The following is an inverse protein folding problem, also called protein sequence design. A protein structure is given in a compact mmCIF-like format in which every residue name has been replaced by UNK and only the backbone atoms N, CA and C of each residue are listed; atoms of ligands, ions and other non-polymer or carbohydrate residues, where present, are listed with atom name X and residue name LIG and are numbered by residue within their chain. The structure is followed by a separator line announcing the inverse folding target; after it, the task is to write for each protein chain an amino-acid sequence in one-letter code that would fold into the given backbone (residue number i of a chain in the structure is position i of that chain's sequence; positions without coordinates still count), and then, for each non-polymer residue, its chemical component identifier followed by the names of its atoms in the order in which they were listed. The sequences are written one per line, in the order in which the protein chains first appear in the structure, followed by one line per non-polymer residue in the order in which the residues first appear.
data_IF_933389918552
#
_entry.id   IF_933389918552
#
_cell.length_a   1.000
_cell.length_b   1.000
_cell.length_c   1.000
_cell.angle_alpha   90.00
_cell.angle_beta   90.00
_cell.angle_gamma   90.00
#
_symmetry.space_group_name_H-M   'P 1'
#
loop_
_entity.id
_entity.type
_entity.pdbx_description
1 polymer ?
#
# COMPACT_ATOMS: atom_id res chain seq x y z
N UNK A 1 -1.68 2.12 -27.72
CA UNK A 1 -2.18 2.99 -26.65
C UNK A 1 -1.80 4.34 -26.49
N UNK A 2 -2.32 5.16 -26.63
CA UNK A 2 -1.24 6.98 -26.52
C UNK A 2 -2.71 7.73 -26.38
N UNK A 3 -2.56 8.30 -24.92
CA UNK A 3 -3.56 9.20 -24.06
C UNK A 3 -5.03 8.54 -23.61
N UNK A 4 -4.50 7.69 -23.22
CA UNK A 4 -5.73 6.92 -22.20
C UNK A 4 -5.81 8.01 -20.88
N UNK A 5 -6.84 8.28 -20.41
CA UNK A 5 -6.82 9.18 -18.69
C UNK A 5 -6.79 8.02 -17.96
N UNK A 6 -5.09 7.71 -17.84
CA UNK A 6 -5.32 7.05 -16.92
C UNK A 6 -3.68 7.27 -15.89
N UNK A 7 -4.09 6.97 -14.38
CA UNK A 7 -2.75 7.50 -13.79
C UNK A 7 -2.24 5.98 -12.86
N UNK A 8 -1.24 5.85 -12.78
CA UNK A 8 -0.44 5.29 -11.20
C UNK A 8 -0.01 6.36 -10.35
N UNK A 9 -0.68 6.21 -8.64
CA UNK A 9 -0.18 6.87 -7.76
C UNK A 9 0.45 5.82 -6.65
N UNK A 10 1.46 6.29 -5.97
CA UNK A 10 2.03 5.52 -5.16
C UNK A 10 1.91 6.77 -3.77
N UNK A 11 1.38 5.89 -2.73
CA UNK A 11 1.94 6.76 -0.90
C UNK A 11 2.74 5.54 -0.47
N UNK A 12 3.38 5.88 0.28
CA UNK A 12 4.33 5.48 1.29
C UNK A 12 4.30 6.10 2.71
N UNK A 13 4.28 5.86 3.66
CA UNK A 13 4.83 6.90 4.54
C UNK A 13 6.17 7.21 4.93
N UNK A 14 7.47 6.06 4.22
CA UNK A 14 8.45 6.47 4.40
C UNK A 14 8.84 7.98 3.13
N UNK A 15 7.60 7.78 2.55
CA UNK A 15 8.07 9.27 1.07
C UNK A 15 7.56 10.75 2.58
N UNK A 16 7.31 10.26 2.94
CA UNK A 16 6.76 12.11 4.03
C UNK A 16 7.83 12.35 4.57
N UNK A 17 8.75 11.04 4.94
CA UNK A 17 10.00 11.30 5.53
C UNK A 17 11.36 10.51 5.20
N UNK A 18 11.51 11.29 3.89
CA UNK A 18 12.54 10.48 2.99
C UNK A 18 13.62 10.54 3.49
N UNK A 19 14.54 11.78 4.35
CA UNK A 19 15.83 11.85 5.20
C UNK A 19 16.17 10.37 6.34
N UNK A 20 14.57 10.35 6.81
CA UNK A 20 15.27 9.10 7.79
C UNK A 20 15.17 7.85 6.96
N UNK A 21 14.25 7.92 6.27
CA UNK A 21 14.85 6.23 5.42
C UNK A 21 15.79 6.40 4.72
N UNK A 22 16.42 7.47 4.13
CA UNK A 22 17.69 7.42 3.42
C UNK A 22 18.97 7.38 4.07
N UNK A 23 18.89 7.96 5.60
CA UNK A 23 19.73 7.76 6.37
C UNK A 23 19.91 6.11 7.22
N UNK A 24 19.11 5.91 7.02
CA UNK A 24 18.96 4.17 7.44
C UNK A 24 19.82 3.77 6.69
N UNK A 25 19.02 3.36 5.35
CA UNK A 25 19.20 2.80 4.14
C UNK A 25 20.60 3.23 3.72
N UNK A 26 21.20 4.18 3.88
CA UNK A 26 22.46 4.88 3.51
C UNK A 26 23.77 4.17 4.41
N UNK A 27 23.16 3.47 5.44
CA UNK A 27 24.41 2.75 5.93
C UNK A 27 25.12 1.30 5.33
N UNK A 28 26.51 1.65 5.35
CA UNK A 28 27.67 0.26 4.62
C UNK A 28 26.64 -0.96 4.64
N UNK A 29 26.26 -1.40 5.95
CA UNK A 29 25.72 -2.83 6.35
C UNK A 29 25.04 -3.06 5.31
N UNK A 30 23.82 -2.13 4.98
CA UNK A 30 23.42 -2.35 4.23
C UNK A 30 23.41 -2.65 2.61
N UNK A 31 24.86 -2.84 2.13
CA UNK A 31 25.37 -2.66 0.57
C UNK A 31 24.72 -3.86 -0.07
N UNK A 32 24.93 -4.56 0.58
CA UNK A 32 24.54 -6.09 -0.50
C UNK A 32 23.29 -6.47 -0.72
N UNK A 33 21.65 -6.20 0.23
CA UNK A 33 20.59 -5.74 0.27
C UNK A 33 20.27 -4.45 -0.67
N UNK A 34 20.86 -3.44 -0.56
CA UNK A 34 20.70 -2.39 -1.74
C UNK A 34 21.04 -2.54 -3.00
N UNK A 35 22.33 -3.77 -3.30
CA UNK A 35 22.68 -4.30 -4.61
C UNK A 35 21.87 -5.03 -5.40
N UNK A 36 21.06 -6.07 -4.32
CA UNK A 36 20.03 -6.50 -5.08
C UNK A 36 18.61 -5.82 -5.52
N UNK A 37 18.48 -5.30 -4.11
CA UNK A 37 17.25 -4.33 -4.59
C UNK A 37 17.38 -3.17 -5.83
N UNK A 38 18.30 -2.77 -6.25
CA UNK A 38 18.75 -1.91 -7.14
C UNK A 38 18.48 -2.92 -8.71
N UNK A 39 18.73 -4.06 -8.79
CA UNK A 39 18.65 -4.77 -9.94
C UNK A 39 16.68 -5.20 -10.12
N UNK A 40 16.09 -4.05 -9.54
CA UNK A 40 14.81 -4.22 -9.21
C UNK A 40 14.47 -2.81 -10.12
N UNK A 41 15.58 -1.75 -10.61
CA UNK A 41 15.68 -0.78 -11.48
C UNK A 41 15.76 -1.42 -12.75
N UNK A 42 15.36 -2.25 -13.31
CA UNK A 42 16.08 -3.10 -14.61
C UNK A 42 14.60 -3.67 -14.70
N UNK A 43 14.31 -3.81 -16.13
CA UNK A 43 13.47 -4.70 -16.86
C UNK A 43 13.76 -6.27 -16.50
N UNK A 44 12.97 -6.83 -15.61
CA UNK A 44 13.11 -8.27 -15.17
C UNK A 44 12.10 -9.26 -15.86
N UNK A 45 12.51 -10.79 -16.45
CA UNK A 45 11.53 -11.37 -16.88
C UNK A 45 11.29 -12.44 -15.82
N UNK A 46 10.76 -13.21 -15.82
CA UNK A 46 9.96 -13.89 -15.18
C UNK A 46 10.98 -14.48 -14.33
N UNK A 47 12.12 -15.49 -14.95
CA UNK A 47 13.06 -15.95 -14.05
C UNK A 47 13.88 -15.10 -13.30
N UNK A 48 14.08 -14.03 -13.81
CA UNK A 48 14.80 -13.29 -13.05
C UNK A 48 14.25 -12.72 -11.96
N UNK A 49 12.89 -12.62 -11.59
CA UNK A 49 12.27 -12.28 -10.44
C UNK A 49 11.95 -13.07 -9.80
N UNK A 50 12.15 -14.10 -9.99
CA UNK A 50 12.44 -15.70 -8.88
C UNK A 50 13.78 -15.58 -7.99
N UNK A 51 14.55 -15.25 -9.34
CA UNK A 51 15.58 -15.10 -8.21
C UNK A 51 16.05 -13.67 -7.50
N UNK A 52 15.47 -12.96 -7.81
CA UNK A 52 15.24 -11.53 -7.30
C UNK A 52 14.93 -11.59 -6.07
N UNK A 53 14.09 -12.69 -5.86
CA UNK A 53 13.13 -12.96 -4.26
C UNK A 53 13.89 -13.89 -3.53
N UNK A 54 14.57 -14.96 -4.24
CA UNK A 54 15.84 -15.43 -3.29
C UNK A 54 16.60 -14.60 -3.12
N UNK A 55 17.16 -14.14 -3.67
CA UNK A 55 18.42 -12.57 -3.12
C UNK A 55 17.93 -12.21 -2.18
N UNK A 56 16.90 -11.77 -2.33
CA UNK A 56 16.50 -10.84 -1.19
C UNK A 56 16.07 -11.24 0.17
N UNK A 57 15.36 -12.64 -0.12
CA UNK A 57 15.70 -13.13 1.39
C UNK A 57 16.63 -13.72 1.64
N UNK A 58 17.92 -13.99 1.04
CA UNK A 58 19.33 -14.30 1.70
C UNK A 58 20.09 -13.13 2.03
N UNK A 59 19.95 -11.67 1.86
CA UNK A 59 20.46 -10.47 2.32
C UNK A 59 19.62 -9.96 3.36
N UNK A 60 18.10 -10.12 3.59
CA UNK A 60 17.53 -9.69 4.63
C UNK A 60 17.89 -10.62 5.87
N UNK A 61 18.15 -12.13 5.37
CA UNK A 61 18.91 -13.07 6.48
C UNK A 61 20.09 -13.13 6.56
N UNK A 62 21.09 -12.76 6.00
CA UNK A 62 22.52 -12.24 6.06
C UNK A 62 22.77 -11.67 7.61
N UNK A 63 23.60 -12.54 7.78
CA UNK A 63 24.34 -11.81 9.14
C UNK A 63 25.11 -10.14 9.24
N UNK A 64 24.74 -9.55 10.14
CA UNK A 64 25.61 -8.16 10.41
C UNK A 64 26.86 -8.72 10.87
N UNK A 65 27.91 -7.83 10.39
CA UNK A 65 29.73 -8.46 11.22
C UNK A 65 29.22 -7.71 12.51
N UNK A 66 30.13 -8.23 13.65
CA UNK A 66 30.46 -7.24 14.64
C UNK A 66 31.09 -5.84 14.31
N UNK A 67 32.15 -5.79 13.73
CA UNK A 67 32.64 -4.66 12.64
C UNK A 67 31.78 -3.75 12.54
N UNK A 68 30.08 -4.29 12.00
CA UNK A 68 29.06 -2.86 12.25
C UNK A 68 28.78 -1.97 12.78
N UNK A 69 28.77 -2.47 14.31
CA UNK A 69 28.18 -1.90 15.21
C UNK A 69 28.75 -0.51 15.56
N UNK A 70 29.65 0.01 14.88
CA UNK A 70 30.52 1.07 15.31
C UNK A 70 29.51 2.42 13.50
N UNK A 71 28.81 2.05 12.93
CA UNK A 71 27.98 2.41 12.02
C UNK A 71 26.30 2.83 12.64
N UNK A 72 25.69 1.87 13.43
CA UNK A 72 24.46 1.96 14.13
C UNK A 72 25.32 3.10 15.09
N UNK A 73 26.10 3.56 15.40
CA UNK A 73 26.39 4.77 15.97
C UNK A 73 26.44 6.00 15.16
N UNK A 74 26.73 6.09 13.68
CA UNK A 74 26.80 6.87 12.92
C UNK A 74 25.25 7.49 12.46
N UNK A 75 24.22 6.87 13.05
CA UNK A 75 22.96 7.13 13.02
C UNK A 75 22.56 8.10 13.64
N UNK A 76 23.08 8.66 14.96
CA UNK A 76 22.84 8.79 15.92
C UNK A 76 23.39 10.51 15.38
N UNK A 77 24.38 10.84 14.60
CA UNK A 77 24.77 12.02 14.09
C UNK A 77 25.80 12.67 15.17
N UNK A 78 26.57 14.07 15.08
CA UNK A 78 27.25 14.53 15.69
C UNK A 78 26.54 15.37 16.95
N UNK A 79 25.15 15.23 16.67
CA UNK A 79 23.72 16.18 17.09
C UNK A 79 22.71 15.94 18.14
N UNK A 80 22.87 14.42 18.11
CA UNK A 80 21.58 14.17 18.97
C UNK A 80 21.82 15.25 20.44
N UNK A 81 20.75 15.78 20.72
CA UNK A 81 20.34 16.36 22.34
C UNK A 81 21.23 15.32 23.34
N UNK A 82 21.35 15.30 24.37
CA UNK A 82 20.99 14.59 25.55
C UNK A 82 19.48 14.06 26.01
N UNK A 83 18.88 14.75 25.26
CA UNK A 83 17.39 14.53 25.54
C UNK A 83 16.94 13.44 24.82
N UNK A 84 17.27 13.05 23.29
CA UNK A 84 16.96 12.30 22.23
C UNK A 84 16.57 10.80 22.94
N UNK A 85 15.43 10.24 22.98
CA UNK A 85 14.54 8.62 23.30
C UNK A 85 15.45 7.78 22.50
N UNK A 86 15.66 8.05 21.76
CA UNK A 86 15.94 7.00 20.97
C UNK A 86 18.02 5.84 21.24
N UNK A 87 18.08 7.40 22.10
CA UNK A 87 19.92 7.24 22.39
C UNK A 87 20.09 5.86 22.61
N UNK A 88 19.77 5.43 23.79
CA UNK A 88 19.65 4.45 24.62
C UNK A 88 19.19 3.12 23.62
N UNK A 89 18.03 2.97 23.12
CA UNK A 89 17.63 1.85 22.36
C UNK A 89 19.38 1.90 21.21
N UNK A 90 19.62 2.76 20.28
CA UNK A 90 20.53 2.29 19.32
C UNK A 90 21.67 2.02 19.93
N UNK A 91 22.08 2.20 21.46
CA UNK A 91 23.55 1.83 21.78
C UNK A 91 22.85 0.17 22.63
N UNK A 92 21.66 -0.37 22.99
CA UNK A 92 21.32 -1.41 23.15
C UNK A 92 21.58 -2.20 21.36
N UNK A 93 21.44 -1.87 20.24
CA UNK A 93 21.33 -2.17 19.08
C UNK A 93 23.06 -2.41 19.13
N UNK A 94 23.98 -1.49 19.15
CA UNK A 94 25.07 -1.99 18.74
C UNK A 94 25.35 -2.60 19.84
N UNK A 95 25.45 -2.56 20.63
CA UNK A 95 26.28 -3.40 21.73
C UNK A 95 25.36 -4.97 21.26
N UNK A 96 24.41 -5.47 21.07
CA UNK A 96 23.49 -6.52 20.40
C UNK A 96 24.73 -7.12 19.26
N UNK A 97 24.58 -5.98 18.19
CA UNK A 97 25.20 -6.05 16.96
C UNK A 97 27.09 -7.02 17.77
N UNK A 98 27.55 -6.33 18.42
CA UNK A 98 28.62 -6.47 18.83
C UNK A 98 28.48 -7.84 19.54
N UNK A 99 28.30 -7.91 20.40
CA UNK A 99 28.35 -8.97 21.48
C UNK A 99 27.38 -10.63 21.14
N UNK A 100 26.23 -10.29 20.48
CA UNK A 100 24.97 -11.32 19.97
C UNK A 100 25.52 -11.82 18.62
N UNK A 101 26.28 -13.13 18.48
CA UNK A 101 26.46 -13.42 17.45
C UNK A 101 25.59 -13.54 16.39
N UNK A 102 24.82 -13.16 15.31
CA UNK A 102 23.85 -13.48 14.35
C UNK A 102 22.53 -12.55 14.43
N UNK A 103 22.55 -11.51 14.17
CA UNK A 103 21.38 -10.56 14.03
C UNK A 103 21.78 -10.49 12.05
N UNK A 104 20.45 -10.80 12.00
CA UNK A 104 20.17 -10.61 10.88
C UNK A 104 19.82 -9.21 10.45
N UNK A 105 20.00 -8.95 8.90
CA UNK A 105 19.87 -7.78 8.25
C UNK A 105 18.49 -6.89 8.34
N UNK A 106 17.83 -8.19 8.26
CA UNK A 106 16.31 -8.07 8.44
C UNK A 106 15.99 -7.23 10.09
N UNK A 107 16.32 -7.97 11.08
CA UNK A 107 16.23 -7.21 12.59
C UNK A 107 16.70 -6.35 12.91
N UNK A 108 18.12 -5.84 12.09
CA UNK A 108 18.81 -4.65 12.93
C UNK A 108 17.83 -3.30 11.72
N UNK A 109 17.33 -4.05 10.89
CA UNK A 109 16.17 -3.17 9.86
C UNK A 109 15.16 -2.54 10.33
N UNK A 110 14.09 -3.69 11.18
CA UNK A 110 13.32 -3.60 11.51
C UNK A 110 13.31 -2.96 13.05
N UNK A 111 14.46 -3.11 13.78
CA UNK A 111 14.78 -2.20 15.04
C UNK A 111 14.88 -0.75 14.77
N UNK A 112 15.67 -0.40 13.59
CA UNK A 112 16.13 0.79 13.03
C UNK A 112 14.57 1.57 12.91
N UNK A 113 14.07 1.05 12.16
CA UNK A 113 12.23 1.63 12.09
C UNK A 113 11.45 2.10 13.10
N UNK A 114 11.87 0.73 14.09
CA UNK A 114 10.52 1.26 15.10
C UNK A 114 11.40 2.04 16.03
N UNK A 115 12.68 2.34 15.63
CA UNK A 115 13.06 3.72 17.03
C UNK A 115 13.21 4.75 15.96
N UNK A 116 12.41 5.04 14.65
CA UNK A 116 12.26 6.37 13.96
C UNK A 116 10.79 6.82 14.18
N UNK A 117 10.49 7.90 14.94
CA UNK A 117 9.75 8.50 15.59
C UNK A 117 8.80 8.91 14.47
N UNK A 118 8.89 8.92 13.28
CA UNK A 118 8.24 8.86 11.76
C UNK A 118 7.59 7.63 11.19
N UNK A 119 8.30 6.70 11.17
CA UNK A 119 8.00 5.38 11.13
C UNK A 119 8.22 4.42 12.14
N UNK A 120 7.70 4.65 13.05
CA UNK A 120 7.90 3.52 14.31
C UNK A 120 6.91 2.35 14.04
N UNK A 121 5.82 2.11 12.73
CA UNK A 121 5.60 0.84 12.73
C UNK A 121 6.33 0.46 11.49
N UNK A 122 6.72 -0.88 11.10
CA UNK A 122 7.09 -1.69 9.75
C UNK A 122 5.45 -1.23 8.76
N UNK A 123 4.39 -1.47 9.34
CA UNK A 123 3.35 -1.09 8.31
C UNK A 123 3.13 0.04 8.08
N UNK A 124 4.39 1.02 8.37
CA UNK A 124 4.12 2.32 8.20
C UNK A 124 4.79 2.24 6.59
N UNK A 125 5.52 1.41 6.09
CA UNK A 125 6.40 1.39 5.04
C UNK A 125 5.11 0.42 4.04
N UNK A 126 4.42 0.44 3.90
CA UNK A 126 3.34 -0.36 3.07
C UNK A 126 3.26 0.61 2.36
N UNK A 127 3.28 0.24 1.17
CA UNK A 127 3.18 0.80 -0.43
C UNK A 127 1.54 0.43 -0.46
N UNK A 128 0.59 1.58 -0.73
CA UNK A 128 -0.62 2.35 -1.12
C UNK A 128 -0.04 2.38 -2.35
N UNK A 129 -1.40 1.99 -3.59
CA UNK A 129 -1.29 2.34 -5.11
C UNK A 129 -2.51 2.50 -5.29
N UNK A 130 -2.68 3.91 -5.85
CA UNK A 130 -3.70 4.05 -7.01
C UNK A 130 -3.55 3.53 -8.38
N UNK A 131 -4.34 3.14 -9.15
CA UNK A 131 -4.14 2.70 -10.21
C UNK A 131 -6.32 3.23 -10.79
N UNK A 132 -6.26 4.31 -11.61
CA UNK A 132 -7.30 4.60 -12.67
C UNK A 132 -7.26 6.16 -13.30
N UNK A 133 -8.64 6.63 -13.70
CA UNK A 133 -8.37 7.50 -14.27
C UNK A 133 -7.68 8.91 -13.31
N UNK A 134 -7.01 10.10 -14.17
CA UNK A 134 -6.52 10.93 -13.63
C UNK A 134 -7.73 11.90 -13.22
N UNK A 135 -6.85 12.77 -12.85
CA UNK A 135 -7.71 14.08 -11.97
C UNK A 135 -8.84 15.00 -13.11
N UNK A 136 -9.59 15.80 -12.80
CA UNK A 136 -10.33 16.92 -13.63
C UNK A 136 -8.76 17.84 -13.75
N UNK A 137 -8.90 18.38 -14.89
CA UNK A 137 -7.14 19.50 -14.98
C UNK A 137 -6.30 19.14 -15.84
N UNK A 138 -6.26 17.68 -16.39
CA UNK A 138 -5.22 17.70 -17.77
C UNK A 138 -6.39 18.04 -18.83
N UNK A 139 -5.90 18.92 -19.33
CA UNK A 139 -6.28 19.57 -20.93
C UNK A 139 -6.64 18.40 -21.87
N UNK A 140 -7.25 17.07 -21.60
CA UNK A 140 -7.72 16.20 -22.07
C UNK A 140 -9.25 15.58 -21.52
N UNK A 141 -10.50 16.05 -22.46
CA UNK A 141 -11.83 15.84 -21.67
C UNK A 141 -11.68 14.19 -20.87
N UNK A 142 -12.74 14.45 -19.97
CA UNK A 142 -12.84 13.23 -18.98
C UNK A 142 -13.19 11.94 -19.54
N UNK A 143 -12.85 10.95 -20.17
CA UNK A 143 -12.61 10.03 -20.21
C UNK A 143 -13.99 9.39 -19.30
N UNK A 144 -15.03 8.76 -19.66
CA UNK A 144 -16.10 7.53 -19.88
C UNK A 144 -15.89 6.16 -19.39
N UNK A 145 -15.98 5.11 -18.33
CA UNK A 145 -15.79 3.86 -18.64
C UNK A 145 -16.57 2.71 -18.40
N UNK A 146 -16.33 2.02 -19.14
CA UNK A 146 -17.37 0.93 -19.03
C UNK A 146 -16.81 -0.12 -18.20
N UNK A 147 -17.12 -0.39 -17.25
CA UNK A 147 -17.11 -1.66 -16.22
C UNK A 147 -17.14 -2.67 -16.12
N UNK A 148 -16.35 -4.40 -16.71
CA UNK A 148 -17.63 -5.60 -16.47
C UNK A 148 -16.45 -6.16 -15.33
N UNK A 149 -17.58 -6.60 -14.28
CA UNK A 149 -16.54 -7.50 -13.05
C UNK A 149 -17.01 -8.82 -13.22
N UNK A 150 -15.98 -9.92 -13.30
CA UNK A 150 -16.38 -11.24 -12.95
C UNK A 150 -15.43 -12.02 -11.89
N UNK A 151 -16.58 -12.53 -11.11
CA UNK A 151 -16.14 -12.58 -9.72
C UNK A 151 -16.70 -14.50 -9.58
N UNK A 152 -15.94 -14.98 -8.86
CA UNK A 152 -16.55 -16.39 -7.94
C UNK A 152 -17.75 -16.45 -7.24
N UNK A 153 -17.45 -17.73 -7.17
CA UNK A 153 -19.40 -18.09 -6.57
C UNK A 153 -19.58 -17.54 -5.69
N UNK A 154 -18.26 -17.46 -4.57
CA UNK A 154 -18.33 -16.17 -3.38
C UNK A 154 -19.14 -14.74 -3.50
N UNK A 155 -18.91 -14.59 -4.44
CA UNK A 155 -19.71 -13.31 -4.95
C UNK A 155 -20.91 -13.01 -4.45
N UNK A 156 -21.44 -11.58 -3.20
CA UNK A 156 -22.64 -11.48 -2.56
C UNK A 156 -23.88 -11.25 -3.39
N UNK A 157 -23.63 -10.43 -4.60
CA UNK A 157 -24.49 -10.10 -5.60
C UNK A 157 -23.69 -10.05 -7.12
N UNK A 158 -25.11 -10.36 -8.23
CA UNK A 158 -24.98 -10.06 -9.42
C UNK A 158 -24.78 -8.67 -10.04
N UNK A 159 -25.89 -7.94 -9.18
CA UNK A 159 -26.99 -7.23 -10.32
C UNK A 159 -26.52 -5.13 -9.88
N UNK A 160 -26.12 -4.71 -10.48
CA UNK A 160 -25.85 -3.18 -10.47
C UNK A 160 -24.60 -2.37 -11.70
N UNK A 161 -23.72 -2.99 -11.27
CA UNK A 161 -22.25 -2.45 -12.16
C UNK A 161 -22.44 -2.87 -13.54
N UNK A 162 -23.12 -3.70 -14.41
CA UNK A 162 -23.11 -4.21 -15.67
C UNK A 162 -23.43 -2.94 -16.23
N UNK A 163 -23.12 -2.20 -16.87
CA UNK A 163 -23.77 -1.07 -17.85
C UNK A 163 -23.66 0.10 -17.30
N UNK A 164 -22.89 0.56 -16.47
CA UNK A 164 -22.98 2.69 -16.15
C UNK A 164 -21.66 2.97 -16.55
N UNK A 165 -21.86 3.61 -17.02
CA UNK A 165 -20.41 4.72 -18.13
C UNK A 165 -20.36 5.32 -16.84
N UNK A 166 -19.11 5.33 -16.02
CA UNK A 166 -18.92 6.32 -14.78
C UNK A 166 -17.14 6.37 -14.98
N UNK A 167 -17.01 7.44 -14.66
CA UNK A 167 -15.23 8.15 -14.25
C UNK A 167 -14.89 7.14 -12.97
N UNK A 168 -15.47 6.33 -12.07
CA UNK A 168 -15.22 6.13 -11.02
C UNK A 168 -15.04 4.68 -11.07
N UNK A 169 -13.52 4.49 -11.60
CA UNK A 169 -13.54 3.08 -11.89
C UNK A 169 -12.43 2.49 -11.25
N UNK A 170 -11.58 3.89 -10.35
CA UNK A 170 -10.30 3.43 -10.09
C UNK A 170 -9.96 2.37 -8.59
N UNK A 171 -9.25 2.52 -8.61
CA UNK A 171 -8.41 1.16 -7.54
C UNK A 171 -7.65 1.72 -6.36
N UNK A 172 -7.97 1.61 -5.39
CA UNK A 172 -6.59 2.27 -4.25
C UNK A 172 -6.24 0.55 -3.63
N UNK A 173 -5.23 -0.18 -3.53
CA UNK A 173 -4.63 -0.99 -2.93
C UNK A 173 -3.89 -0.87 -1.89
N UNK A 174 -3.96 -0.76 -0.21
CA UNK A 174 -3.28 -0.47 0.57
C UNK A 174 -2.14 -1.30 1.51
N UNK A 175 -1.84 -2.53 0.99
CA UNK A 175 -1.20 -3.38 1.68
C UNK A 175 -1.45 -3.78 3.01
N UNK A 176 -0.74 -3.12 4.27
CA UNK A 176 -1.06 -3.25 5.79
C UNK A 176 -1.07 -1.57 6.41
N UNK A 177 -1.21 -1.11 5.31
CA UNK A 177 -1.13 0.79 5.79
C UNK A 177 -1.99 0.61 7.32
N UNK A 178 -1.73 1.37 8.07
CA UNK A 178 -1.78 2.02 9.16
C UNK A 178 -2.70 2.69 9.41
N UNK A 179 -4.31 3.30 9.86
CA UNK A 179 -4.59 4.31 9.79
C UNK A 179 -5.37 4.73 10.97
N UNK A 180 -4.75 4.06 12.19
CA UNK A 180 -4.92 4.21 13.71
C UNK A 180 -5.26 5.47 13.74
N UNK A 181 -4.50 6.09 13.78
CA UNK A 181 -4.64 7.53 14.15
C UNK A 181 -5.34 8.78 13.05
N UNK A 182 -5.44 9.53 13.80
CA UNK A 182 -6.22 10.76 12.83
C UNK A 182 -5.03 11.61 12.20
N UNK A 183 -4.03 11.57 12.44
CA UNK A 183 -3.00 12.03 11.43
C UNK A 183 -2.21 10.98 10.43
N UNK A 184 -2.66 9.59 10.50
CA UNK A 184 -2.13 8.77 9.38
C UNK A 184 -2.93 8.79 8.30
N UNK A 185 -4.53 8.94 9.10
CA UNK A 185 -5.57 8.82 8.32
C UNK A 185 -5.51 10.25 7.48
N UNK A 186 -5.59 11.20 8.21
CA UNK A 186 -5.54 12.56 7.05
C UNK A 186 -3.90 12.61 5.94
N UNK A 187 -2.89 12.06 6.34
CA UNK A 187 -2.04 12.14 5.46
C UNK A 187 -2.78 11.09 4.39
N UNK A 188 -3.30 10.33 4.30
CA UNK A 188 -3.36 8.93 3.59
C UNK A 188 -4.70 9.63 2.39
N UNK A 189 -5.77 10.71 3.47
CA UNK A 189 -6.43 11.46 2.43
C UNK A 189 -5.93 12.53 2.02
N UNK A 190 -5.04 13.30 2.31
CA UNK A 190 -4.30 14.33 1.69
C UNK A 190 -3.86 14.10 0.46
N UNK A 191 -3.02 12.77 0.62
CA UNK A 191 -2.47 12.38 -0.85
C UNK A 191 -3.29 11.94 -1.31
N UNK A 192 -4.45 11.11 -1.41
CA UNK A 192 -5.26 10.61 -2.43
C UNK A 192 -6.47 11.35 -2.41
N UNK A 193 -6.55 12.78 -2.13
CA UNK A 193 -7.89 13.60 -2.18
C UNK A 193 -8.55 13.84 -3.63
N UNK A 194 -7.85 13.80 -4.52
CA UNK A 194 -8.50 13.76 -5.70
C UNK A 194 -9.25 12.59 -6.22
N UNK A 195 -7.74 11.21 -6.05
CA UNK A 195 -8.83 9.99 -6.40
C UNK A 195 -9.32 8.99 -5.31
N UNK A 196 -9.73 9.12 -3.95
CA UNK A 196 -10.68 8.81 -3.67
C UNK A 196 -12.14 8.45 -4.38
N UNK A 197 -12.59 9.53 -4.47
CA UNK A 197 -13.72 10.07 -5.06
C UNK A 197 -13.50 9.08 -6.43
N UNK A 198 -12.85 9.12 -7.11
CA UNK A 198 -12.63 8.21 -8.67
C UNK A 198 -12.81 6.69 -8.16
N UNK A 199 -12.29 6.21 -6.51
CA UNK A 199 -12.09 4.97 -6.45
C UNK A 199 -13.47 3.59 -5.76
N UNK A 200 -13.62 3.27 -7.47
CA UNK A 200 -15.09 2.17 -7.15
C UNK A 200 -14.35 0.70 -6.15
N UNK A 201 -13.32 0.08 -6.13
CA UNK A 201 -12.50 -0.47 -5.22
C UNK A 201 -11.63 -0.34 -4.33
N UNK A 202 -11.71 -0.64 -3.55
CA UNK A 202 -10.74 -0.35 -2.04
C UNK A 202 -10.47 -1.36 -1.30
N UNK A 203 -9.23 -1.99 -1.47
CA UNK A 203 -8.34 -2.81 -1.24
C UNK A 203 -8.21 -2.88 0.62
N UNK A 204 -8.66 -3.37 1.03
CA UNK A 204 -8.42 -2.99 2.64
C UNK A 204 -6.98 -3.27 3.11
N UNK A 205 -6.55 -2.39 4.39
CA UNK A 205 -5.73 -2.84 4.64
C UNK A 205 -5.34 -3.63 5.69
N UNK A 206 -4.22 -5.00 5.43
CA UNK A 206 -4.09 -6.02 6.27
C UNK A 206 -5.24 -6.90 6.33
N UNK A 207 -5.55 -7.05 5.10
CA UNK A 207 -6.69 -8.41 5.49
C UNK A 207 -7.77 -7.91 5.85
N UNK A 208 -7.82 -6.95 5.98
CA UNK A 208 -9.17 -6.13 6.95
C UNK A 208 -9.17 -6.31 8.43
N UNK A 209 -8.00 -5.56 9.56
CA UNK A 209 -7.69 -6.08 10.47
C UNK A 209 -8.21 -4.77 11.38
N UNK A 210 -8.87 -4.61 12.21
CA UNK A 210 -9.42 -4.03 12.77
C UNK A 210 -8.50 -2.92 13.65
N UNK A 211 -6.99 -3.61 13.52
CA UNK A 211 -6.21 -2.63 14.43
C UNK A 211 -5.39 -1.70 13.10
N UNK A 212 -5.67 -1.75 11.83
CA UNK A 212 -5.27 -1.08 11.07
C UNK A 212 -6.38 1.01 11.43
N UNK A 213 -6.68 0.29 12.22
CA UNK A 213 -8.11 1.34 12.38
C UNK A 213 -8.25 1.65 13.90
N UNK A 214 -8.77 2.85 14.19
CA UNK A 214 -9.23 3.18 15.72
C UNK A 214 -9.99 2.22 16.58
N UNK A 215 -10.23 2.47 17.83
CA UNK A 215 -11.23 1.03 18.39
C UNK A 215 -12.31 1.36 17.75
N UNK A 216 -12.93 2.64 17.96
CA UNK A 216 -14.40 3.31 17.45
C UNK A 216 -15.05 2.79 15.66
N UNK A 217 -13.91 2.10 14.66
CA UNK A 217 -14.03 2.65 13.67
C UNK A 217 -14.36 4.12 13.19
N UNK A 218 -13.55 5.33 13.60
CA UNK A 218 -14.52 6.70 13.19
C UNK A 218 -13.48 6.69 12.00
N UNK A 219 -11.89 6.28 11.77
CA UNK A 219 -11.02 5.95 10.67
C UNK A 219 -11.40 5.32 9.36
N UNK A 220 -12.38 4.31 9.60
CA UNK A 220 -13.19 3.66 9.09
C UNK A 220 -13.82 4.25 8.11
N UNK A 221 -15.18 5.19 8.67
CA UNK A 221 -16.22 5.93 8.37
C UNK A 221 -15.62 7.10 7.64
N UNK A 222 -14.48 7.76 8.07
CA UNK A 222 -14.10 8.78 7.62
C UNK A 222 -13.61 8.37 5.89
N UNK A 223 -12.66 7.94 5.94
CA UNK A 223 -12.27 7.41 5.06
C UNK A 223 -13.43 6.98 3.87
N UNK A 224 -14.52 6.04 4.45
CA UNK A 224 -15.24 5.76 4.01
C UNK A 224 -16.38 6.72 3.19
N UNK A 225 -16.53 7.96 3.93
CA UNK A 225 -16.91 8.91 3.47
C UNK A 225 -16.24 9.77 2.34
N UNK A 226 -15.10 9.60 2.01
CA UNK A 226 -14.21 10.22 0.79
C UNK A 226 -14.11 9.76 -0.33
N UNK A 227 -14.89 7.88 -0.30
CA UNK A 227 -14.49 7.14 -1.33
C UNK A 227 -15.64 7.53 -2.37
N UNK A 228 -15.96 6.81 -3.51
CA UNK A 228 -17.26 7.38 -4.41
C UNK A 228 -18.53 6.87 -3.51
N UNK A 229 -19.79 6.83 -4.05
CA UNK A 229 -20.63 6.42 -3.75
C UNK A 229 -20.61 4.73 -4.43
N UNK A 230 -21.19 3.80 -2.62
CA UNK A 230 -21.23 2.67 -2.82
C UNK A 230 -19.73 1.67 -3.12
N UNK A 231 -18.52 1.88 -2.79
CA UNK A 231 -17.79 1.29 -3.23
C UNK A 231 -17.65 -0.25 -2.94
N UNK A 232 -16.93 -1.00 -3.62
CA UNK A 232 -16.47 -2.42 -3.55
C UNK A 232 -15.22 -2.46 -2.47
N UNK A 233 -15.28 -2.63 -1.16
CA UNK A 233 -14.24 -3.30 -0.70
C UNK A 233 -13.78 -4.69 -0.80
N UNK A 234 -12.82 -4.65 -1.01
CA UNK A 234 -12.37 -6.14 -0.99
C UNK A 234 -10.95 -6.12 0.19
N UNK A 235 -11.26 -7.51 0.86
CA UNK A 235 -10.47 -8.44 1.79
C UNK A 235 -9.52 -9.54 1.51
N UNK A 236 -8.27 -9.36 0.97
CA UNK A 236 -7.55 -10.62 0.46
C UNK A 236 -7.04 -11.22 1.78
N UNK A 237 -8.41 -12.31 2.02
CA UNK A 237 -7.93 -12.45 3.84
C UNK A 237 -7.99 -14.04 3.55
N UNK A 238 -7.77 -14.91 4.48
CA UNK A 238 -8.43 -15.91 4.92
C UNK A 238 -9.15 -16.47 6.71
N UNK A 239 -10.60 -16.13 6.60
CA UNK A 239 -11.22 -15.85 7.71
C UNK A 239 -11.37 -17.11 8.78
N UNK A 240 -10.59 -18.39 8.18
CA UNK A 240 -10.53 -19.56 8.45
C UNK A 240 -9.08 -19.85 9.08
N UNK A 241 -8.51 -19.10 9.26
CA UNK A 241 -7.30 -18.40 9.57
C UNK A 241 -7.46 -18.63 11.19
N UNK A 242 -7.15 -19.94 11.97
CA UNK A 242 -7.57 -19.89 13.22
C UNK A 242 -6.87 -19.13 14.57
N UNK A 243 -5.72 -18.26 13.95
CA UNK A 243 -4.74 -17.07 14.57
C UNK A 243 -5.54 -15.86 14.74
N UNK A 244 -5.67 -15.27 13.11
CA UNK A 244 -6.03 -13.86 12.61
C UNK A 244 -7.02 -13.47 12.22
N UNK A 245 -8.07 -15.02 11.96
CA UNK A 245 -9.28 -14.51 11.56
C UNK A 245 -9.99 -12.95 11.15
N UNK A 246 -9.26 -12.80 9.93
CA UNK A 246 -9.48 -11.66 8.96
C UNK A 246 -10.21 -11.72 8.15
N UNK A 247 -11.33 -11.26 7.33
CA UNK A 247 -11.49 -9.45 7.93
C UNK A 247 -12.04 -9.49 9.59
N UNK A 248 -11.67 -8.80 9.95
CA UNK A 248 -12.82 -8.36 11.59
C UNK A 248 -14.31 -8.45 11.20
N UNK A 249 -14.79 -8.94 11.96
CA UNK A 249 -16.05 -8.41 11.94
C UNK A 249 -16.92 -7.17 12.10
N UNK A 250 -16.05 -6.29 12.42
CA UNK A 250 -16.43 -4.77 12.74
C UNK A 250 -16.39 -4.34 11.60
N UNK A 251 -15.21 -4.56 11.10
CA UNK A 251 -14.62 -3.67 9.58
C UNK A 251 -15.84 -4.23 8.37
N UNK A 252 -15.67 -5.44 8.20
CA UNK A 252 -17.11 -6.24 7.32
C UNK A 252 -18.01 -5.52 7.41
N UNK A 253 -18.59 -5.41 8.88
CA UNK A 253 -20.18 -5.37 9.05
C UNK A 253 -20.33 -3.59 8.67
N UNK A 254 -18.97 -2.63 8.40
CA UNK A 254 -19.20 -0.91 8.66
C UNK A 254 -18.81 -0.61 7.33
N UNK A 255 -18.17 -1.60 6.69
CA UNK A 255 -18.05 -1.75 4.65
C UNK A 255 -19.28 -2.37 4.65
N UNK A 256 -20.08 -3.63 4.32
CA UNK A 256 -21.05 -4.11 4.25
C UNK A 256 -22.13 -2.79 4.64
N UNK A 257 -22.12 -1.77 5.23
CA UNK A 257 -23.25 -1.10 5.29
C UNK A 257 -23.19 0.40 4.37
N UNK A 258 -22.10 0.63 4.24
CA UNK A 258 -21.85 1.50 2.97
C UNK A 258 -21.22 1.32 1.19
N UNK A 259 -21.04 -0.08 0.77
CA UNK A 259 -20.94 -0.58 0.09
C UNK A 259 -20.89 -1.99 0.28
N UNK A 260 -20.42 -2.72 -1.55
CA UNK A 260 -20.46 -3.67 -1.49
C UNK A 260 -19.04 -4.70 -0.59
N UNK A 261 -19.13 -6.13 -0.29
CA UNK A 261 -17.73 -6.52 0.23
C UNK A 261 -17.47 -7.75 0.09
N UNK A 262 -16.51 -8.41 -0.01
CA UNK A 262 -15.33 -9.53 -0.94
C UNK A 262 -14.37 -9.44 -0.50
N UNK A 263 -14.24 -11.33 -0.16
CA UNK A 263 -13.18 -11.66 0.38
C UNK A 263 -12.36 -12.27 -0.72
N UNK A 264 -11.03 -12.39 -0.62
CA UNK A 264 -10.84 -12.79 -1.88
C UNK A 264 -9.45 -13.73 -1.11
N UNK A 265 -9.41 -15.00 -1.20
CA UNK A 265 -8.17 -15.63 -0.37
C UNK A 265 -7.83 -16.98 -1.65
N UNK A 266 -7.33 -17.81 -1.18
CA UNK A 266 -6.50 -18.75 -2.42
C UNK A 266 -6.95 -19.93 -3.14
N UNK A 267 -8.51 -19.59 -2.78
CA UNK A 267 -9.54 -20.36 -3.37
C UNK A 267 -9.60 -20.16 -4.68
N UNK A 268 -9.89 -20.53 -5.96
CA UNK A 268 -10.31 -19.84 -7.02
C UNK A 268 -11.48 -19.78 -7.13
N UNK A 269 -12.45 -20.22 -6.43
CA UNK A 269 -13.33 -19.82 -6.13
C UNK A 269 -14.11 -18.31 -5.38
N UNK A 270 -12.75 -17.67 -4.65
CA UNK A 270 -13.08 -16.25 -4.38
C UNK A 270 -12.01 -15.41 -5.59
N UNK A 271 -11.70 -15.57 -6.60
CA UNK A 271 -11.09 -15.00 -7.83
C UNK A 271 -12.05 -13.27 -7.60
N UNK A 272 -11.47 -12.31 -7.93
CA UNK A 272 -11.61 -11.53 -8.45
C UNK A 272 -11.31 -10.84 -10.17
N UNK A 273 -11.79 -10.61 -11.19
CA UNK A 273 -11.00 -10.12 -12.35
C UNK A 273 -12.17 -8.98 -12.31
N UNK A 274 -11.53 -7.81 -13.09
CA UNK A 274 -12.73 -6.91 -13.86
C UNK A 274 -11.52 -6.15 -15.22
N UNK A 275 -12.69 -5.49 -16.22
CA UNK A 275 -12.00 -5.37 -17.32
C UNK A 275 -12.70 -3.85 -17.60
N UNK A 276 -12.25 -2.69 -17.56
CA UNK A 276 -12.37 -1.50 -17.62
C UNK A 276 -11.79 -1.12 -19.45
N UNK A 277 -12.99 -0.67 -20.28
CA UNK A 277 -12.85 0.03 -21.06
C UNK A 277 -13.07 1.61 -21.17
N UNK A 278 -12.62 2.47 -21.86
CA UNK A 278 -12.65 3.88 -22.13
C UNK A 278 -14.33 3.52 -23.37
N UNK A 279 -14.87 4.22 -22.61
CA UNK A 279 -16.20 4.91 -23.59
C UNK A 279 -15.92 6.33 -24.54
N UNK A 280 -15.16 5.52 -25.86
CA UNK A 280 -15.49 6.76 -26.75
C UNK A 280 -16.36 7.52 -26.88
N UNK A 281 -16.54 8.75 -25.79
CA UNK A 281 -17.87 9.57 -26.63
C UNK A 281 -17.87 9.55 -27.66
N UNK A 282 -19.28 9.12 -28.50
CA UNK A 282 -19.33 9.72 -30.57
C UNK A 282 -19.31 10.95 -30.21
N UNK A 283 -18.10 11.34 -30.69
CA UNK A 283 -17.98 13.19 -31.18
C UNK A 283 -17.95 13.54 -32.92
N UNK A 284 -17.89 12.47 -33.19
CA UNK A 284 -18.04 12.49 -35.23
C UNK A 284 -19.51 11.89 -35.54
N UNK A 285 -20.29 12.07 -35.41
CA UNK A 285 -21.69 11.78 -35.60
C UNK A 285 -22.54 12.73 -35.96
N UNK A 286 -22.52 13.86 -35.76
CA UNK A 286 -23.48 14.66 -35.37
C UNK A 286 -22.48 16.15 -36.40
N UNK A 287 -21.61 15.81 -37.67
CA UNK A 287 -21.79 16.37 -38.55
C UNK A 287 -22.41 15.95 -39.83
N UNK A 288 -24.49 16.04 -39.79
CA UNK A 288 -24.48 16.19 -41.55
C UNK A 288 -25.86 17.06 -41.09
N UNK A 289 -25.37 17.84 -41.72
CA UNK A 289 -26.07 19.05 -42.34
C UNK A 289 -27.42 19.51 -41.95
N UNK A 290 -27.68 20.55 -41.20
CA UNK A 290 -28.72 21.54 -41.43
C UNK A 290 -29.17 22.18 -42.87
N UNK A 291 -29.98 22.03 -44.03
CA UNK A 291 -30.34 22.81 -44.87
C UNK A 291 -29.88 23.96 -45.32
#
# INVERSE_FOLDING_TARGET
MRNVDWLFRFYSREWIYPEEARVIWSLPLFAGLKAVVNQANQKMTQAQWSSFASALEVELSRKVSHADAPQIRKILGAGLSKTDTRQEPLRRLAHKIRNTPGLSCKEVLTTLYSLSQSLEDYNDASMCVYSGPAQRGTDTWPEQFSRTVHQGQRALRNEKLLLAHNREVGWITTGDADFSTPEKMKEFLRHYHAETALTSVFVLPHHGSRNSYDSNMDRLRELIANLCDRPLFIAPANPEHKKFRHPHWPVESTCRKAGDFYIVDNDFASYYRETIKPVRALAEVLSWEWP
#
